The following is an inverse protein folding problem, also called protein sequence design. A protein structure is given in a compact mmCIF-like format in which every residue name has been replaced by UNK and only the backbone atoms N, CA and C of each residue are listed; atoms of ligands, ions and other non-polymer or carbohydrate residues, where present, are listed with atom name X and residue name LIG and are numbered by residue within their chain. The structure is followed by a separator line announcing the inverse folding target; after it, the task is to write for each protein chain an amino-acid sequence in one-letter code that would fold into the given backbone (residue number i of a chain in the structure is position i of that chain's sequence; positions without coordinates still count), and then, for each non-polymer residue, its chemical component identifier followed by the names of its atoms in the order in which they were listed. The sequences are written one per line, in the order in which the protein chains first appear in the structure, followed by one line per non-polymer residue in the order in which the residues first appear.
data_IF_642460339789
#
_entry.id   IF_642460339789
#
_cell.length_a   1.000
_cell.length_b   1.000
_cell.length_c   1.000
_cell.angle_alpha   90.00
_cell.angle_beta   90.00
_cell.angle_gamma   90.00
#
_symmetry.space_group_name_H-M   'P 1'
#
loop_
_entity.id
_entity.type
_entity.pdbx_description
1 polymer ?
#
# COMPACT_ATOMS: atom_id res chain seq x y z
N UNK A 1 -22.31 -12.18 24.45
CA UNK A 1 -21.03 -12.23 25.45
C UNK A 1 -20.16 -10.79 25.74
N UNK A 2 -20.26 -10.77 27.28
CA UNK A 2 -19.00 -9.33 27.15
C UNK A 2 -17.18 -9.51 26.78
N UNK A 3 -16.97 -8.93 26.26
CA UNK A 3 -15.57 -9.33 25.93
C UNK A 3 -14.68 -9.06 26.85
N UNK A 4 -13.70 -9.93 27.32
CA UNK A 4 -13.23 -9.54 28.66
C UNK A 4 -11.44 -9.07 28.49
N UNK A 5 -11.66 -7.93 29.40
CA UNK A 5 -11.01 -6.64 28.88
C UNK A 5 -9.24 -7.12 29.82
N UNK A 6 -8.30 -6.34 29.40
CA UNK A 6 -6.76 -6.15 30.61
C UNK A 6 -7.56 -5.90 32.24
N UNK A 7 -7.73 -5.50 32.13
CA UNK A 7 -8.32 -4.74 33.34
C UNK A 7 -9.19 -5.67 34.39
N UNK A 8 -10.03 -6.48 33.91
CA UNK A 8 -10.76 -7.93 34.28
C UNK A 8 -9.86 -8.76 34.64
N UNK A 9 -9.09 -9.43 33.71
CA UNK A 9 -8.29 -9.78 34.17
C UNK A 9 -7.11 -9.57 34.79
N UNK A 10 -7.08 -8.48 35.22
CA UNK A 10 -5.92 -8.11 36.40
C UNK A 10 -6.98 -7.85 37.57
N UNK A 11 -8.24 -7.78 37.55
CA UNK A 11 -9.22 -7.89 38.69
C UNK A 11 -9.22 -9.16 39.51
N UNK A 12 -9.45 -10.29 38.45
CA UNK A 12 -9.57 -11.59 38.52
C UNK A 12 -8.37 -12.43 39.18
N UNK A 13 -7.05 -11.98 38.87
CA UNK A 13 -5.64 -12.14 39.24
C UNK A 13 -5.46 -11.36 40.51
N UNK A 14 -6.10 -10.33 40.84
CA UNK A 14 -5.75 -9.47 41.62
C UNK A 14 -4.45 -8.96 42.42
N UNK A 15 -4.18 -8.06 40.78
CA UNK A 15 -2.85 -7.57 40.27
C UNK A 15 -3.62 -6.65 39.43
N UNK A 16 -2.14 -5.68 39.61
CA UNK A 16 -2.50 -4.07 38.68
C UNK A 16 -2.18 -4.25 37.05
N UNK A 17 -3.23 -3.92 35.97
CA UNK A 17 -3.43 -3.97 34.99
C UNK A 17 -1.55 -3.69 34.44
N UNK A 18 -1.12 -2.67 34.57
CA UNK A 18 0.38 -2.98 34.22
C UNK A 18 0.99 -4.59 34.38
N UNK A 19 1.13 -5.23 35.55
CA UNK A 19 1.43 -6.51 35.87
C UNK A 19 1.17 -7.56 34.53
N UNK A 20 -0.52 -7.53 34.40
CA UNK A 20 -0.72 -8.04 33.24
C UNK A 20 -0.19 -8.01 31.83
N UNK A 21 0.37 -7.00 31.75
CA UNK A 21 0.75 -5.89 30.60
C UNK A 21 2.12 -6.93 30.15
N UNK A 22 2.91 -7.00 31.84
CA UNK A 22 4.09 -7.87 31.46
C UNK A 22 4.01 -9.11 31.04
N UNK A 23 3.35 -9.70 31.63
CA UNK A 23 2.81 -11.29 31.56
C UNK A 23 2.99 -11.20 29.58
N UNK A 24 2.47 -10.50 28.97
CA UNK A 24 2.07 -10.77 27.82
C UNK A 24 2.72 -10.05 27.24
N UNK A 25 4.34 -9.06 27.79
CA UNK A 25 5.24 -8.59 26.74
C UNK A 25 6.28 -9.73 27.68
N UNK A 26 6.57 -11.07 28.35
CA UNK A 26 7.33 -11.83 27.99
C UNK A 26 8.26 -11.15 29.70
N UNK A 27 7.59 -10.37 30.14
CA UNK A 27 8.35 -9.30 31.51
C UNK A 27 8.19 -10.06 32.73
N UNK A 28 9.97 -9.94 33.42
CA UNK A 28 9.88 -10.60 34.55
C UNK A 28 8.71 -10.24 35.75
N UNK A 29 8.26 -11.50 36.40
CA UNK A 29 6.79 -11.46 37.08
C UNK A 29 7.51 -12.55 37.97
N UNK A 30 7.37 -12.57 39.61
CA UNK A 30 7.25 -14.00 40.02
C UNK A 30 6.53 -14.74 39.96
N UNK A 31 7.04 -16.41 39.91
CA UNK A 31 6.28 -17.68 39.25
C UNK A 31 5.26 -17.70 40.08
N UNK A 32 4.73 -17.13 41.22
CA UNK A 32 3.38 -17.37 41.59
C UNK A 32 1.93 -16.71 40.85
N UNK A 33 2.92 -15.50 40.81
CA UNK A 33 1.77 -14.65 39.79
C UNK A 33 1.35 -15.00 37.88
N UNK A 34 2.56 -15.27 37.50
CA UNK A 34 2.96 -15.47 36.91
C UNK A 34 1.96 -16.96 36.32
N UNK A 35 1.91 -17.70 36.81
CA UNK A 35 0.78 -19.18 36.84
C UNK A 35 -0.92 -18.98 37.19
N UNK A 36 -0.52 -17.80 38.09
CA UNK A 36 -2.37 -17.68 38.32
C UNK A 36 -2.72 -16.79 37.55
N UNK A 37 -1.97 -15.74 36.51
CA UNK A 37 -2.81 -15.02 35.69
C UNK A 37 -2.55 -15.82 34.36
N UNK A 38 -1.89 -16.93 34.28
CA UNK A 38 -2.26 -18.01 33.23
C UNK A 38 -3.17 -18.81 33.27
N UNK A 39 -3.73 -19.35 34.31
CA UNK A 39 -4.77 -20.10 35.02
C UNK A 39 -6.47 -18.95 34.81
N UNK A 40 -5.72 -17.72 34.96
CA UNK A 40 -7.15 -17.29 34.45
C UNK A 40 -7.25 -16.59 32.64
N UNK A 41 -6.10 -16.74 32.12
CA UNK A 41 -6.16 -16.57 30.43
C UNK A 41 -6.63 -17.64 29.87
N UNK A 42 -5.70 -19.08 30.31
CA UNK A 42 -6.74 -20.22 29.71
C UNK A 42 -7.86 -20.43 29.62
N UNK A 43 -8.30 -20.48 30.86
CA UNK A 43 -9.66 -20.51 31.69
C UNK A 43 -10.99 -19.65 30.87
N UNK A 44 -10.40 -18.35 30.21
CA UNK A 44 -11.64 -17.44 29.61
C UNK A 44 -10.92 -17.37 28.36
N UNK A 45 -9.80 -18.08 27.94
CA UNK A 45 -9.30 -18.03 26.06
C UNK A 45 -9.26 -16.74 26.26
N UNK A 46 -8.52 -15.86 27.35
CA UNK A 46 -8.17 -14.03 26.71
C UNK A 46 -7.07 -13.77 25.98
N UNK A 47 -7.12 -13.63 24.75
CA UNK A 47 -6.28 -12.72 24.10
C UNK A 47 -5.84 -11.20 23.59
N UNK A 48 -5.11 -10.62 24.20
CA UNK A 48 -4.96 -9.41 24.53
C UNK A 48 -5.50 -8.33 23.43
N UNK A 49 -6.31 -7.68 23.23
CA UNK A 49 -6.33 -7.16 21.84
C UNK A 49 -4.93 -5.97 21.36
N UNK A 50 -4.60 -6.28 20.11
CA UNK A 50 -3.48 -5.92 19.68
C UNK A 50 -3.55 -4.79 19.20
N UNK A 51 -4.57 -4.36 18.73
CA UNK A 51 -5.11 -2.77 18.37
C UNK A 51 -5.46 -2.24 19.78
N UNK A 52 -6.06 -2.59 20.42
CA UNK A 52 -5.85 -1.87 21.79
C UNK A 52 -4.96 -1.88 22.49
N UNK A 53 -3.88 -2.28 22.42
CA UNK A 53 -2.77 -2.09 23.04
C UNK A 53 -1.71 -0.84 21.60
N UNK A 54 -1.70 -0.99 20.46
CA UNK A 54 -1.16 -0.07 19.38
C UNK A 54 -1.91 1.33 20.06
N UNK A 55 -3.12 1.45 20.29
CA UNK A 55 -4.31 2.54 20.94
C UNK A 55 -3.54 2.99 21.49
N UNK A 56 -2.40 3.02 22.76
CA UNK A 56 -1.89 3.31 23.96
C UNK A 56 -0.08 3.49 23.78
N UNK A 57 -0.02 2.63 23.01
CA UNK A 57 1.39 2.56 22.82
C UNK A 57 2.13 3.82 21.80
N UNK A 58 2.94 4.56 21.79
CA UNK A 58 3.61 5.49 20.81
C UNK A 58 4.39 5.10 19.01
N UNK A 59 3.93 3.68 19.64
CA UNK A 59 4.39 2.88 18.25
C UNK A 59 3.02 1.49 17.61
N UNK A 60 2.80 1.50 16.75
CA UNK A 60 1.41 0.51 17.00
C UNK A 60 1.64 -0.69 15.96
N UNK A 61 3.39 -0.82 15.78
CA UNK A 61 3.71 -2.02 14.52
C UNK A 61 3.09 -2.41 13.74
N UNK A 62 2.59 -1.31 12.98
CA UNK A 62 1.25 -1.25 11.72
C UNK A 62 1.63 -0.25 11.15
N UNK A 63 1.84 -0.73 9.76
CA UNK A 63 2.35 -0.07 7.92
C UNK A 63 1.01 0.02 7.77
N UNK A 64 0.00 0.98 7.26
CA UNK A 64 -1.12 0.90 6.47
C UNK A 64 -0.48 0.59 4.68
N UNK A 65 -0.91 -0.13 4.02
CA UNK A 65 -0.75 -0.18 2.14
C UNK A 65 -2.13 0.05 1.91
N UNK A 66 -2.13 1.55 1.08
CA UNK A 66 -3.52 1.58 0.36
C UNK A 66 -2.81 0.99 -1.58
N UNK A 67 -3.70 0.12 -1.52
CA UNK A 67 -3.56 -0.16 -3.33
C UNK A 67 -4.66 0.33 -4.16
N UNK A 68 -4.32 0.03 -4.97
CA UNK A 68 -5.47 0.62 -6.51
C UNK A 68 -6.66 -0.34 -6.63
N UNK A 69 -5.56 -1.79 -6.56
CA UNK A 69 -6.56 -2.66 -6.70
C UNK A 69 -5.64 -4.07 -6.37
N UNK A 70 -6.92 -4.88 -5.60
CA UNK A 70 -5.88 -6.23 -5.73
C UNK A 70 -5.40 -7.34 -6.48
N UNK A 71 -6.24 -7.42 -7.19
CA UNK A 71 -6.26 -8.33 -8.71
C UNK A 71 -4.86 -8.33 -9.51
N UNK A 72 -4.38 -6.74 -9.46
CA UNK A 72 -3.18 -6.43 -10.13
C UNK A 72 -2.27 -7.23 -10.39
N UNK A 73 -1.24 -7.97 -11.18
CA UNK A 73 -0.13 -8.11 -11.02
C UNK A 73 1.06 -7.28 -10.40
N UNK A 74 0.84 -6.35 -10.83
CA UNK A 74 1.69 -5.20 -10.17
C UNK A 74 1.80 -5.38 -8.34
N UNK A 75 0.07 -4.87 -8.58
CA UNK A 75 0.09 -4.86 -6.56
C UNK A 75 0.33 -5.81 -5.99
N UNK A 76 -0.02 -7.48 -6.44
CA UNK A 76 0.05 -8.71 -5.98
C UNK A 76 1.36 -8.91 -5.96
N UNK A 77 2.46 -8.31 -6.74
CA UNK A 77 4.23 -8.91 -5.92
C UNK A 77 4.43 -7.47 -5.50
N UNK A 78 3.98 -6.01 -5.13
CA UNK A 78 4.49 -5.41 -4.44
C UNK A 78 3.64 -5.84 -3.64
N UNK A 79 3.17 -5.90 -2.77
CA UNK A 79 2.06 -6.22 -1.77
C UNK A 79 2.79 -7.86 -0.82
N UNK A 80 3.37 -8.46 -1.59
CA UNK A 80 4.20 -9.82 -1.17
C UNK A 80 5.71 -9.34 -0.60
N UNK A 81 6.03 -8.63 -1.72
CA UNK A 81 7.66 -8.27 -0.74
C UNK A 81 7.47 -7.44 0.12
N UNK A 82 6.46 -6.30 -0.20
CA UNK A 82 5.84 -5.55 1.29
C UNK A 82 5.75 -6.14 2.96
N UNK A 83 4.71 -7.01 2.72
CA UNK A 83 4.62 -7.83 3.78
C UNK A 83 6.00 -8.57 4.16
N UNK A 84 6.51 -9.32 3.84
CA UNK A 84 7.92 -9.94 3.81
C UNK A 84 8.42 -9.10 4.80
N UNK A 85 9.12 -7.88 4.01
CA UNK A 85 10.13 -6.77 4.45
C UNK A 85 9.46 -6.53 6.18
N UNK A 86 8.38 -6.31 6.05
CA UNK A 86 7.97 -5.32 7.13
C UNK A 86 7.86 -6.58 8.48
N UNK A 87 7.34 -7.69 7.92
CA UNK A 87 7.18 -9.06 8.92
C UNK A 87 8.48 -9.20 9.69
N UNK A 88 9.65 -8.98 8.58
CA UNK A 88 11.05 -9.11 8.97
C UNK A 88 11.46 -7.93 9.88
N UNK A 89 10.62 -6.97 10.20
CA UNK A 89 11.04 -5.68 10.80
C UNK A 89 9.98 -5.56 11.98
N UNK A 90 9.43 -6.91 12.13
CA UNK A 90 8.07 -6.52 13.45
C UNK A 90 6.80 -5.49 13.03
N UNK A 91 7.09 -5.90 12.14
CA UNK A 91 5.56 -4.78 11.29
C UNK A 91 4.54 -5.91 11.03
N UNK A 92 3.46 -5.06 11.47
CA UNK A 92 2.25 -5.81 10.84
C UNK A 92 1.71 -5.10 9.87
N UNK A 93 0.79 -5.60 8.69
CA UNK A 93 0.67 -4.74 7.09
C UNK A 93 -1.02 -4.85 7.27
N UNK A 94 -1.62 -3.97 7.28
CA UNK A 94 -2.43 -3.17 6.84
C UNK A 94 -3.07 -2.95 5.56
N UNK A 95 -3.56 -4.02 4.79
CA UNK A 95 -4.31 -3.37 3.25
C UNK A 95 -5.68 -2.72 3.16
N UNK A 96 -5.46 -1.46 2.54
CA UNK A 96 -6.71 -1.11 1.95
C UNK A 96 -6.89 -1.02 0.50
N UNK A 97 -7.60 -1.72 -0.38
CA UNK A 97 -8.14 -1.78 -1.30
C UNK A 97 -8.86 -0.70 -1.77
N UNK A 98 -8.19 0.44 -2.83
CA UNK A 98 -9.70 1.58 -2.99
C UNK A 98 -10.45 1.10 -4.51
N UNK A 99 -9.84 0.29 -4.99
CA UNK A 99 -10.77 -0.02 -6.73
C UNK A 99 -10.48 0.93 -7.61
N UNK A 100 -8.85 1.36 -7.64
CA UNK A 100 -9.39 2.94 -8.60
C UNK A 100 -9.94 4.10 -8.21
N UNK A 101 -10.93 4.21 -6.92
CA UNK A 101 -11.04 4.88 -6.58
C UNK A 101 -10.20 6.37 -5.87
N UNK A 102 -10.20 7.54 -6.27
CA UNK A 102 -9.23 8.91 -5.41
C UNK A 102 -9.53 9.02 -4.14
N UNK A 103 -11.18 9.18 -4.23
CA UNK A 103 -11.93 9.70 -2.84
C UNK A 103 -11.85 8.45 -1.97
N UNK A 104 -12.19 7.00 -1.66
CA UNK A 104 -11.38 6.07 -0.99
C UNK A 104 -10.03 6.16 -0.60
N UNK A 105 -9.24 6.10 -1.55
CA UNK A 105 -7.45 6.44 -1.11
C UNK A 105 -7.40 7.56 0.05
N UNK A 106 -8.04 8.85 -0.49
CA UNK A 106 -7.91 9.88 0.51
C UNK A 106 -8.48 9.66 1.54
N UNK A 107 -9.69 8.99 2.11
CA UNK A 107 -10.36 8.24 2.94
C UNK A 107 -9.76 7.52 3.51
N UNK A 108 -8.73 6.85 3.33
CA UNK A 108 -7.91 5.56 3.78
C UNK A 108 -6.87 6.45 4.10
N UNK A 109 -6.10 7.38 3.75
CA UNK A 109 -5.06 7.84 4.42
C UNK A 109 -5.73 8.55 5.90
N UNK A 110 -6.82 9.15 5.77
CA UNK A 110 -7.37 9.67 7.00
C UNK A 110 -7.99 8.85 8.10
N UNK A 111 -8.22 7.32 7.95
CA UNK A 111 -8.27 6.95 8.51
C UNK A 111 -7.77 5.72 8.79
N UNK A 112 -5.90 5.40 8.08
CA UNK A 112 -5.00 4.97 8.63
C UNK A 112 -4.42 6.11 9.82
N UNK A 113 -4.24 7.02 9.47
CA UNK A 113 -3.56 8.08 10.13
C UNK A 113 -3.91 8.29 11.45
N UNK A 114 -5.97 8.34 11.91
CA UNK A 114 -6.84 8.05 13.27
C UNK A 114 -6.49 6.83 13.70
N UNK A 115 -6.06 5.87 12.97
CA UNK A 115 -5.85 4.58 13.66
C UNK A 115 -4.37 4.46 14.17
N UNK A 116 -3.82 5.49 14.14
CA UNK A 116 -1.91 5.81 14.73
C UNK A 116 -1.20 4.73 14.12
N UNK A 117 -1.21 4.31 12.88
CA UNK A 117 -0.47 3.58 12.56
C UNK A 117 1.02 4.34 12.01
N UNK A 118 2.08 3.34 12.31
CA UNK A 118 3.61 3.93 12.00
C UNK A 118 3.74 4.41 10.71
N UNK A 119 2.92 4.20 9.77
CA UNK A 119 3.72 4.73 8.45
C UNK A 119 2.45 4.37 7.58
N UNK A 120 2.42 5.08 6.59
CA UNK A 120 1.36 4.32 4.84
C UNK A 120 2.16 4.25 3.70
N UNK A 121 2.41 3.09 3.09
CA UNK A 121 2.41 3.41 1.47
C UNK A 121 1.35 3.43 0.98
N UNK A 122 1.66 4.38 0.30
CA UNK A 122 0.32 4.44 -0.92
C UNK A 122 0.67 4.30 -2.14
N UNK A 123 -0.02 3.55 -2.98
CA UNK A 123 -0.23 3.43 -4.77
C UNK A 123 -0.93 4.05 -5.31
N UNK A 124 -0.76 5.92 -5.53
CA UNK A 124 -1.32 6.42 -6.05
C UNK A 124 -2.15 6.01 -7.86
N UNK A 125 -2.65 5.97 -8.70
CA UNK A 125 -2.94 5.95 -10.01
C UNK A 125 -3.07 7.86 -10.34
N UNK A 126 -3.22 8.45 -9.88
CA UNK A 126 -3.39 9.64 -10.41
C UNK A 126 -2.70 10.61 -8.81
N UNK A 127 -2.32 11.94 -9.27
CA UNK A 127 -1.88 12.95 -8.75
C UNK A 127 -2.54 14.55 -9.03
N UNK A 128 -3.52 14.30 -7.66
CA UNK A 128 -4.36 15.62 -7.65
C UNK A 128 -3.82 16.33 -6.00
N UNK A 129 -4.30 17.87 -6.34
CA UNK A 129 -3.77 18.83 -5.06
C UNK A 129 -4.44 18.45 -3.92
N UNK A 130 -5.41 17.18 -4.20
CA UNK A 130 -6.50 16.75 -3.15
C UNK A 130 -5.16 15.91 -1.66
N UNK A 131 -4.56 14.88 -2.88
CA UNK A 131 -3.66 14.03 -2.08
C UNK A 131 -2.38 14.75 -1.39
N UNK A 132 -1.68 15.93 -1.81
CA UNK A 132 -0.85 16.99 -1.20
C UNK A 132 -1.73 17.35 -0.11
N UNK A 133 -2.92 18.05 -0.31
CA UNK A 133 -3.87 18.93 0.85
C UNK A 133 -4.12 17.55 2.24
N UNK A 134 -4.28 16.40 1.94
CA UNK A 134 -4.63 15.53 2.46
C UNK A 134 -3.59 15.37 3.40
N UNK A 135 -2.18 14.57 2.62
CA UNK A 135 -1.22 13.87 3.20
C UNK A 135 -0.38 15.28 4.16
N UNK A 136 -0.48 16.39 3.76
CA UNK A 136 -0.41 17.80 4.77
C UNK A 136 -1.04 17.53 6.29
N UNK A 137 -2.46 17.26 5.94
CA UNK A 137 -3.11 17.61 7.25
C UNK A 137 -3.32 16.22 8.50
N UNK A 138 -2.01 15.31 7.86
CA UNK A 138 -1.75 13.90 9.03
C UNK A 138 -0.60 14.36 9.91
N UNK A 139 -0.02 13.42 10.52
CA UNK A 139 0.88 13.43 11.21
C UNK A 139 1.78 12.24 11.26
N UNK A 140 1.36 11.20 10.32
CA UNK A 140 1.94 9.66 10.06
C UNK A 140 2.28 10.03 8.62
N UNK A 141 4.16 9.61 8.79
CA UNK A 141 4.74 9.99 7.68
C UNK A 141 3.76 8.91 6.14
N UNK A 142 4.00 9.23 5.17
CA UNK A 142 3.88 8.49 3.92
C UNK A 142 4.79 8.38 2.65
N UNK A 143 4.89 7.46 2.75
CA UNK A 143 5.19 6.70 1.40
C UNK A 143 4.83 6.49 -0.14
N UNK A 144 5.49 7.36 -1.53
CA UNK A 144 4.84 6.87 -2.47
C UNK A 144 5.18 6.00 -3.30
N UNK A 145 4.66 4.94 -3.59
CA UNK A 145 5.20 3.93 -4.86
C UNK A 145 4.63 3.96 -6.08
N UNK A 146 5.61 4.59 -7.32
CA UNK A 146 5.11 4.80 -8.41
C UNK A 146 4.62 5.91 -8.97
N UNK A 147 4.64 7.05 -8.40
CA UNK A 147 4.11 8.23 -8.41
C UNK A 147 5.17 9.15 -7.61
N UNK A 148 5.29 10.40 -8.28
CA UNK A 148 6.40 11.38 -7.49
C UNK A 148 5.40 12.03 -6.68
N UNK A 149 5.79 12.78 -5.00
CA UNK A 149 4.88 13.68 -4.27
C UNK A 149 5.41 14.61 -3.73
N UNK A 150 4.67 15.85 -3.37
CA UNK A 150 5.41 17.18 -2.85
C UNK A 150 5.72 17.08 -1.31
N UNK A 151 5.55 16.52 -1.06
CA UNK A 151 5.12 16.03 0.98
C UNK A 151 5.73 14.99 1.15
N UNK A 152 6.12 13.60 0.10
CA UNK A 152 6.11 12.64 0.75
C UNK A 152 7.58 12.10 0.28
N UNK A 153 8.20 10.72 1.10
CA UNK A 153 9.05 10.49 0.26
C UNK A 153 8.42 9.41 -0.80
N UNK A 154 9.28 9.37 -2.40
CA UNK A 154 8.80 8.74 -2.80
C UNK A 154 9.88 7.59 -3.63
N UNK A 155 9.52 6.19 -4.03
CA UNK A 155 9.76 5.31 -4.73
C UNK A 155 9.38 5.11 -6.33
N UNK A 156 9.90 5.21 -7.30
CA UNK A 156 9.49 5.61 -8.64
C UNK A 156 10.37 4.50 -9.56
N UNK A 157 9.59 3.80 -10.33
CA UNK A 157 10.10 3.37 -11.78
C UNK A 157 10.81 4.49 -12.61
N UNK A 158 11.82 4.19 -13.69
CA UNK A 158 12.07 5.25 -14.35
C UNK A 158 11.12 4.45 -15.82
N UNK A 159 10.00 5.15 -15.60
CA UNK A 159 8.69 4.66 -16.70
C UNK A 159 9.15 5.22 -17.95
N UNK A 160 9.67 6.28 -18.10
CA UNK A 160 10.04 7.05 -19.55
C UNK A 160 11.03 6.50 -20.53
N UNK A 161 12.28 5.78 -19.50
CA UNK A 161 12.90 5.36 -20.25
C UNK A 161 13.17 3.96 -20.27
N UNK A 162 12.45 3.20 -19.55
CA UNK A 162 12.18 1.72 -20.01
C UNK A 162 11.08 1.34 -20.90
N UNK A 163 10.15 2.54 -20.98
CA UNK A 163 8.80 2.13 -22.50
C UNK A 163 10.13 2.64 -23.48
N UNK A 164 10.82 4.05 -23.72
CA UNK A 164 11.91 4.31 -24.66
C UNK A 164 12.83 3.31 -25.36
N UNK A 165 13.05 2.44 -23.94
CA UNK A 165 14.31 1.17 -24.51
C UNK A 165 13.49 -0.04 -24.76
N UNK A 166 12.15 -0.65 -24.50
CA UNK A 166 12.19 -1.26 -24.91
C UNK A 166 10.92 -1.06 -26.29
N UNK A 167 10.56 0.07 -26.62
CA UNK A 167 10.24 0.51 -27.90
C UNK A 167 11.07 0.28 -29.13
N UNK A 168 12.51 1.19 -28.63
CA UNK A 168 13.45 1.08 -29.57
C UNK A 168 14.31 -0.56 -29.59
N UNK A 169 14.35 -1.34 -28.96
CA UNK A 169 14.36 -2.75 -28.68
C UNK A 169 13.75 -3.43 -30.07
N UNK A 170 12.55 -3.00 -30.27
CA UNK A 170 11.27 -3.09 -30.86
C UNK A 170 11.53 -2.88 -32.24
N UNK A 171 12.14 -1.90 -32.32
CA UNK A 171 12.22 -1.08 -33.89
C UNK A 171 13.53 -1.80 -34.29
N UNK A 172 14.95 -1.56 -33.49
CA UNK A 172 16.03 -2.36 -34.13
C UNK A 172 15.52 -3.57 -34.68
N UNK A 173 14.91 -4.40 -34.11
CA UNK A 173 14.70 -5.83 -34.69
C UNK A 173 13.68 -5.64 -35.86
N UNK A 174 13.38 -4.87 -36.48
CA UNK A 174 12.85 -4.68 -37.49
C UNK A 174 11.50 -4.09 -38.04
N UNK A 175 10.74 -4.43 -36.52
CA UNK A 175 9.44 -3.93 -36.45
C UNK A 175 9.28 -2.24 -37.07
N UNK A 176 8.30 -2.27 -37.66
CA UNK A 176 8.10 -0.99 -38.34
C UNK A 176 6.41 -0.42 -38.22
N UNK A 177 5.89 -1.95 -37.87
CA UNK A 177 4.72 -1.06 -37.16
C UNK A 177 4.06 -1.69 -35.92
N UNK A 178 3.84 -0.54 -34.94
CA UNK A 178 4.14 -0.68 -33.85
C UNK A 178 2.44 0.15 -33.21
N UNK A 179 1.93 -0.76 -32.00
CA UNK A 179 0.48 0.13 -31.51
C UNK A 179 1.22 -0.12 -30.44
N UNK A 180 0.78 1.43 -29.26
CA UNK A 180 0.90 1.37 -28.02
C UNK A 180 -0.30 1.46 -27.09
N UNK A 181 -0.59 0.79 -26.33
CA UNK A 181 -2.05 0.40 -25.53
C UNK A 181 -1.33 1.14 -23.91
N UNK A 182 -1.89 2.22 -23.78
CA UNK A 182 -1.88 2.84 -22.63
C UNK A 182 -3.05 2.97 -21.58
N UNK A 183 -3.05 4.07 -20.78
CA UNK A 183 -3.71 4.87 -19.61
C UNK A 183 -3.96 6.13 -19.95
N UNK A 184 -4.97 6.73 -19.36
CA UNK A 184 -5.27 8.43 -19.39
C UNK A 184 -3.74 8.76 -18.87
N UNK A 185 -3.35 10.11 -19.30
CA UNK A 185 -2.46 10.92 -18.98
C UNK A 185 -2.26 11.70 -17.60
N UNK A 186 -3.57 11.30 -16.66
CA UNK A 186 -4.16 11.63 -15.02
C UNK A 186 -2.99 11.05 -14.47
N UNK A 187 -2.58 9.48 -14.77
CA UNK A 187 -1.63 8.40 -14.30
C UNK A 187 -0.13 9.53 -15.00
N UNK A 188 0.27 10.42 -13.86
CA UNK A 188 1.95 10.75 -14.57
C UNK A 188 2.71 9.09 -15.27
N UNK A 189 2.92 8.35 -13.79
CA UNK A 189 3.96 7.66 -14.19
C UNK A 189 3.78 6.83 -15.96
N UNK A 190 2.42 6.00 -15.11
CA UNK A 190 2.11 5.02 -16.85
C UNK A 190 1.44 5.39 -17.53
N UNK A 191 0.86 6.63 -17.90
CA UNK A 191 0.05 7.22 -18.60
C UNK A 191 0.97 8.29 -19.81
N UNK A 192 1.68 9.43 -18.96
CA UNK A 192 2.32 10.13 -19.04
C UNK A 192 3.68 9.79 -19.83
N UNK A 193 4.42 9.54 -18.84
CA UNK A 193 5.76 8.84 -19.06
C UNK A 193 6.06 7.72 -19.99
N UNK A 194 5.65 7.13 -19.48
CA UNK A 194 5.85 5.96 -20.89
C UNK A 194 5.11 6.02 -22.09
N UNK A 195 3.97 6.46 -22.38
CA UNK A 195 3.53 7.28 -23.71
C UNK A 195 4.80 7.75 -24.46
N UNK A 196 5.28 9.13 -23.04
CA UNK A 196 6.49 9.97 -23.75
C UNK A 196 7.58 9.44 -24.38
N UNK A 197 8.00 8.00 -23.51
CA UNK A 197 9.08 7.45 -23.98
C UNK A 197 8.89 6.80 -25.69
N UNK A 198 7.71 6.05 -25.39
CA UNK A 198 7.19 5.47 -26.52
C UNK A 198 7.39 6.44 -28.12
N UNK A 199 7.03 7.31 -27.83
CA UNK A 199 6.95 8.59 -28.71
C UNK A 199 7.86 8.79 -29.36
N UNK A 200 8.91 9.28 -28.00
CA UNK A 200 10.45 9.80 -28.47
C UNK A 200 11.40 8.44 -29.25
N UNK A 201 10.80 7.43 -28.85
CA UNK A 201 11.85 6.19 -29.48
C UNK A 201 11.21 6.38 -31.38
N UNK A 202 9.79 6.48 -31.10
CA UNK A 202 9.22 6.29 -32.73
C UNK A 202 9.85 7.63 -33.73
N UNK A 203 10.24 9.25 -32.80
CA UNK A 203 10.61 10.02 -33.59
C UNK A 203 11.72 9.40 -33.79
N UNK A 204 12.69 8.96 -33.38
CA UNK A 204 14.23 8.38 -33.51
C UNK A 204 14.46 7.94 -34.91
N UNK A 205 13.16 6.68 -35.49
CA UNK A 205 13.46 6.40 -36.42
C UNK A 205 12.27 6.83 -37.28
N UNK A 206 11.90 8.06 -37.30
CA UNK A 206 11.39 8.58 -37.92
C UNK A 206 9.42 7.91 -38.62
N UNK A 207 8.90 7.53 -37.48
CA UNK A 207 8.03 6.55 -37.58
C UNK A 207 6.94 7.58 -36.62
N UNK A 208 5.59 7.55 -36.89
CA UNK A 208 4.95 8.92 -36.34
C UNK A 208 3.92 7.91 -35.73
N UNK A 209 2.95 8.52 -34.31
CA UNK A 209 2.86 7.72 -33.35
C UNK A 209 1.36 7.57 -33.50
N UNK A 210 1.08 7.08 -35.02
CA UNK A 210 -0.63 7.04 -35.11
C UNK A 210 -1.38 6.08 -34.32
N UNK A 211 -0.82 4.89 -34.19
CA UNK A 211 -1.97 3.82 -32.90
C UNK A 211 -1.10 3.36 -31.40
N UNK A 212 -2.06 5.07 -31.28
CA UNK A 212 -1.59 4.80 -29.50
C UNK A 212 -3.00 5.22 -29.46
N UNK A 213 -3.23 3.77 -28.50
CA UNK A 213 -4.55 3.39 -27.70
C UNK A 213 -4.72 3.86 -26.13
N UNK A 214 -6.10 4.80 -25.79
CA UNK A 214 -5.99 5.13 -24.12
C UNK A 214 -6.37 4.08 -23.84
N UNK A 215 -6.75 3.05 -22.92
CA UNK A 215 -7.81 2.23 -21.82
C UNK A 215 -7.75 3.11 -20.55
N UNK A 216 -8.50 1.86 -20.20
CA UNK A 216 -8.16 1.73 -18.71
C UNK A 216 -7.47 0.58 -17.73
N UNK A 217 -7.12 0.64 -16.97
CA UNK A 217 -6.33 -0.32 -16.35
C UNK A 217 -7.15 -2.01 -16.76
N UNK A 218 -8.19 -2.59 -16.80
CA UNK A 218 -8.66 -3.42 -17.34
C UNK A 218 -8.16 -4.46 -18.42
N UNK A 219 -7.81 -5.54 -18.07
CA UNK A 219 -7.68 -7.10 -19.33
C UNK A 219 -8.95 -7.08 -19.84
N UNK A 220 -10.36 -6.71 -19.88
CA UNK A 220 -11.59 -6.40 -20.74
C UNK A 220 -11.49 -5.06 -21.93
N UNK A 221 -11.07 -4.58 -20.91
CA UNK A 221 -11.43 -3.04 -21.67
C UNK A 221 -10.33 -2.78 -22.94
N UNK A 222 -8.69 -3.53 -22.25
CA UNK A 222 -7.46 -3.27 -23.73
C UNK A 222 -7.87 -4.35 -24.47
N UNK A 223 -8.68 -5.55 -23.96
CA UNK A 223 -8.89 -6.41 -25.85
C UNK A 223 -10.10 -6.01 -26.24
N UNK A 224 -11.15 -5.01 -25.72
CA UNK A 224 -12.09 -4.55 -26.54
C UNK A 224 -11.32 -3.20 -27.60
N UNK A 225 -10.60 -2.19 -27.11
CA UNK A 225 -10.46 -1.11 -27.66
C UNK A 225 -9.26 -1.68 -29.01
N UNK A 226 -8.62 -2.67 -28.84
CA UNK A 226 -7.40 -3.67 -29.17
C UNK A 226 -8.05 -3.94 -30.74
N UNK A 227 -9.50 -4.68 -30.48
CA UNK A 227 -10.24 -5.53 -31.43
C UNK A 227 -10.87 -4.63 -32.11
N UNK A 228 -11.34 -3.36 -31.73
CA UNK A 228 -11.98 -2.43 -32.77
C UNK A 228 -11.02 -1.36 -33.98
N UNK A 229 -9.56 -1.10 -32.61
CA UNK A 229 -8.73 -0.20 -33.83
C UNK A 229 -7.56 -1.01 -34.56
N UNK A 230 -7.48 -2.08 -34.58
CA UNK A 230 -6.36 -2.80 -34.88
C UNK A 230 -6.83 -4.20 -35.81
#
# INVERSE_FOLDING_TARGET
MKKLTIVDIAKMAGVGTTTVSRYFNGGNLKKETRERIKEIVDKYNYTPNTFAKALKSTDSKIIGVIVPCLHSYISGNTLKYLDKELKENNYETLIMNANFDENKQLEYIKKLARMNVDGIILLPTTMSKAYESTIKSIDVPVVMLGQEGEYTYSVEYNDFNAARDLTNYVLASGHKKVAYLGVSEDDVAVGYYRKLGVIRALEKYNLESKNILITNFGMEEGYEIVRENI
#
